data_IF_071486066343
#
_entry.id   IF_071486066343
#
_cell.length_a   1.000
_cell.length_b   1.000
_cell.length_c   1.000
_cell.angle_alpha   90.00
_cell.angle_beta   90.00
_cell.angle_gamma   90.00
#
_symmetry.space_group_name_H-M   'P 1'
#
loop_
_entity.id
_entity.type
_entity.pdbx_description
1 polymer ?
#
# COMPACT_ATOMS: atom_id res chain seq x y z
N UNK A 1 41.02 -47.01 17.73
CA UNK A 1 40.11 -45.79 16.69
C UNK A 1 40.07 -46.65 15.07
N UNK A 2 39.12 -46.75 14.66
CA UNK A 2 38.58 -47.39 13.43
C UNK A 2 38.16 -46.08 13.11
N UNK A 3 38.27 -45.15 12.10
CA UNK A 3 37.43 -44.38 11.03
C UNK A 3 37.17 -45.23 10.18
N UNK A 4 35.58 -46.11 9.84
CA UNK A 4 35.41 -46.51 8.74
C UNK A 4 35.03 -45.45 8.16
N UNK A 5 35.87 -45.51 6.86
CA UNK A 5 35.80 -44.75 5.91
C UNK A 5 33.99 -45.24 4.66
N UNK A 6 33.19 -44.68 4.78
CA UNK A 6 32.03 -45.25 3.68
C UNK A 6 32.25 -44.87 2.34
N UNK A 7 32.15 -46.58 1.74
CA UNK A 7 32.43 -46.82 0.51
C UNK A 7 32.23 -46.26 -0.64
N UNK A 8 32.89 -45.95 -1.38
CA UNK A 8 32.69 -45.16 -2.23
C UNK A 8 31.22 -44.62 -3.03
N UNK A 9 29.94 -46.25 -3.29
CA UNK A 9 28.80 -46.20 -3.38
C UNK A 9 28.14 -45.90 -2.00
N UNK A 10 27.68 -45.69 -0.91
CA UNK A 10 27.43 -44.69 0.27
C UNK A 10 27.36 -43.64 -0.30
N UNK A 11 28.84 -43.05 -0.87
CA UNK A 11 29.00 -41.47 -0.90
C UNK A 11 27.95 -41.48 -1.95
N UNK A 12 27.45 -41.57 -2.99
CA UNK A 12 26.67 -41.63 -3.99
C UNK A 12 25.73 -41.90 -3.64
N UNK A 13 25.45 -42.91 -3.00
CA UNK A 13 23.80 -42.89 -2.63
C UNK A 13 23.16 -42.04 -1.70
N UNK A 14 24.47 -40.99 -0.21
CA UNK A 14 23.78 -40.66 0.45
C UNK A 14 23.83 -39.08 -0.23
N UNK A 15 25.07 -38.93 -1.25
CA UNK A 15 24.64 -37.10 -2.17
C UNK A 15 23.23 -37.24 -2.96
N UNK A 16 23.07 -38.67 -3.63
CA UNK A 16 21.22 -38.36 -3.88
C UNK A 16 20.75 -38.42 -3.42
N UNK A 17 20.38 -38.96 -2.39
CA UNK A 17 19.15 -38.72 -1.53
C UNK A 17 19.19 -37.29 -0.69
N UNK A 18 20.53 -36.72 -0.59
CA UNK A 18 20.58 -35.40 -0.15
C UNK A 18 20.47 -34.49 -1.26
N UNK A 19 20.51 -34.42 -2.98
CA UNK A 19 20.11 -33.80 -3.91
C UNK A 19 18.36 -34.19 -3.67
N UNK A 20 17.71 -35.24 -3.71
CA UNK A 20 16.64 -35.48 -4.14
C UNK A 20 15.56 -34.33 -3.12
N UNK A 21 15.82 -34.97 -1.23
CA UNK A 21 15.66 -33.97 -0.13
C UNK A 21 16.15 -31.87 -0.91
N UNK A 22 16.85 -31.47 -1.79
CA UNK A 22 16.88 -30.40 -1.84
C UNK A 22 16.25 -29.64 -2.92
N UNK A 23 16.07 -31.02 -3.80
CA UNK A 23 14.61 -30.44 -4.98
C UNK A 23 13.50 -30.20 -4.29
N UNK A 24 13.01 -30.87 -3.30
CA UNK A 24 11.57 -30.92 -2.49
C UNK A 24 11.16 -29.88 -1.99
N UNK A 25 12.30 -29.15 -1.50
CA UNK A 25 12.31 -28.05 -1.09
C UNK A 25 11.92 -26.38 -1.32
N UNK A 26 12.25 -26.76 -2.94
CA UNK A 26 11.62 -25.46 -4.00
C UNK A 26 10.27 -24.77 -3.92
N UNK A 27 9.61 -25.19 -3.57
CA UNK A 27 8.30 -24.30 -3.17
C UNK A 27 8.38 -23.16 -1.97
N UNK A 28 8.61 -23.81 -0.92
CA UNK A 28 8.54 -22.85 0.11
C UNK A 28 10.34 -21.30 0.36
N UNK A 29 10.99 -22.35 -0.08
CA UNK A 29 12.49 -21.79 -0.31
C UNK A 29 12.01 -20.25 -0.85
N UNK A 30 11.90 -21.12 -2.28
CA UNK A 30 12.12 -19.78 -3.56
C UNK A 30 10.93 -18.91 -3.62
N UNK A 31 9.28 -18.80 -3.24
CA UNK A 31 8.90 -18.00 -2.67
C UNK A 31 9.01 -16.85 -1.17
N UNK A 32 9.97 -17.55 -0.55
CA UNK A 32 10.64 -16.74 0.59
C UNK A 32 11.67 -15.92 -0.20
N UNK A 33 12.56 -16.35 -0.69
CA UNK A 33 13.51 -15.45 -1.65
C UNK A 33 13.07 -14.60 -2.66
N UNK A 34 12.02 -15.06 -3.11
CA UNK A 34 11.11 -14.31 -4.03
C UNK A 34 10.84 -12.83 -3.31
N UNK A 35 10.28 -13.27 -2.00
CA UNK A 35 9.12 -11.94 -1.83
C UNK A 35 10.49 -11.19 -0.93
N UNK A 36 11.55 -11.77 -0.35
CA UNK A 36 12.81 -10.88 0.12
C UNK A 36 13.66 -10.11 -0.90
N UNK A 37 13.42 -10.68 -2.19
CA UNK A 37 14.20 -9.92 -3.35
C UNK A 37 13.73 -8.72 -3.70
N UNK A 38 12.24 -8.96 -3.47
CA UNK A 38 10.78 -7.94 -3.69
C UNK A 38 10.82 -6.56 -2.95
N UNK A 39 10.66 -7.13 -1.66
CA UNK A 39 10.56 -6.32 -0.58
C UNK A 39 12.22 -5.33 -0.74
N UNK A 40 13.40 -6.03 -1.01
CA UNK A 40 14.94 -5.35 -1.29
C UNK A 40 15.10 -4.60 -2.19
N UNK A 41 14.33 -4.61 -3.27
CA UNK A 41 14.22 -3.94 -4.85
C UNK A 41 13.14 -2.46 -4.30
N UNK A 42 12.03 -2.53 -2.95
CA UNK A 42 11.53 -1.62 -2.90
C UNK A 42 10.38 -2.21 -3.06
N UNK A 43 9.45 -3.04 -3.63
CA UNK A 43 8.44 -3.71 -4.66
C UNK A 43 8.52 -3.01 -5.68
N UNK A 44 7.04 -2.81 -6.12
CA UNK A 44 6.74 -2.39 -7.54
C UNK A 44 6.56 -0.85 -7.01
N UNK A 45 7.47 0.17 -7.06
CA UNK A 45 7.57 1.36 -6.66
C UNK A 45 7.89 2.33 -8.26
N UNK A 46 7.18 2.85 -8.34
CA UNK A 46 7.28 4.04 -9.66
C UNK A 46 7.85 5.46 -8.60
N UNK A 47 8.54 5.96 -9.11
CA UNK A 47 8.92 7.26 -8.81
C UNK A 47 7.60 8.00 -8.65
N UNK A 48 7.60 9.38 -8.00
CA UNK A 48 6.26 10.04 -8.22
C UNK A 48 6.48 11.22 -8.93
N UNK A 49 5.08 11.12 -9.66
CA UNK A 49 5.36 11.99 -11.09
C UNK A 49 4.76 13.61 -10.37
N UNK A 50 4.63 13.56 -9.19
CA UNK A 50 4.67 14.91 -8.66
C UNK A 50 5.38 15.22 -7.11
N UNK A 51 6.03 15.69 -6.76
CA UNK A 51 6.79 15.94 -5.50
C UNK A 51 6.47 16.52 -4.79
N UNK A 52 5.78 18.01 -5.49
CA UNK A 52 5.26 19.57 -4.70
C UNK A 52 4.43 19.07 -3.63
N UNK A 53 4.18 18.50 -2.47
CA UNK A 53 3.37 18.13 -1.47
C UNK A 53 4.51 18.16 0.17
N UNK A 54 6.09 18.08 -0.23
CA UNK A 54 7.08 18.46 0.60
C UNK A 54 6.64 19.44 1.34
N UNK A 55 6.34 19.71 2.88
CA UNK A 55 6.67 20.74 3.72
C UNK A 55 4.99 21.33 3.62
N UNK A 56 4.21 20.81 2.88
CA UNK A 56 3.10 21.68 2.62
C UNK A 56 1.54 20.75 3.54
N UNK A 57 0.99 21.77 3.29
CA UNK A 57 -0.66 21.28 4.64
C UNK A 57 -1.16 21.41 3.48
N UNK A 58 -1.67 19.65 3.88
CA UNK A 58 -2.96 19.80 2.45
C UNK A 58 -3.73 18.67 2.97
N UNK A 59 -4.82 19.26 1.94
CA UNK A 59 -6.04 18.14 2.61
C UNK A 59 -6.43 17.41 1.45
N UNK A 60 -6.79 16.20 1.82
CA UNK A 60 -7.10 14.89 1.14
C UNK A 60 -8.42 15.13 1.27
N UNK A 61 -9.06 14.97 -0.13
CA UNK A 61 -10.85 14.76 -0.35
C UNK A 61 -11.22 13.66 -1.61
N UNK A 62 -12.10 12.63 -1.12
CA UNK A 62 -12.31 11.75 -2.00
C UNK A 62 -14.04 12.07 -2.33
N UNK A 63 -14.29 12.32 -3.62
CA UNK A 63 -15.83 12.44 -3.98
C UNK A 63 -16.22 10.75 -4.48
N UNK A 64 -17.26 10.42 -3.63
CA UNK A 64 -17.95 9.43 -4.18
C UNK A 64 -18.59 9.30 -5.82
N UNK A 65 -18.55 8.22 -7.05
CA UNK A 65 -19.70 8.45 -8.16
C UNK A 65 -20.45 8.85 -7.76
N UNK A 66 -21.04 9.89 -9.04
CA UNK A 66 -22.61 10.22 -8.72
C UNK A 66 -23.77 9.26 -8.71
N UNK A 67 -23.51 8.40 -9.41
CA UNK A 67 -24.51 6.93 -9.21
C UNK A 67 -24.22 5.68 -8.04
N UNK A 68 -23.36 6.24 -7.19
CA UNK A 68 -22.68 5.30 -6.22
C UNK A 68 -22.91 5.53 -4.56
N UNK A 69 -22.99 7.26 -4.42
CA UNK A 69 -23.33 7.98 -3.28
C UNK A 69 -24.29 6.88 -2.22
N UNK A 70 -25.48 5.80 -2.65
CA UNK A 70 -25.92 5.24 -1.68
C UNK A 70 -25.63 3.80 -1.68
N UNK A 71 -24.59 3.23 -2.54
CA UNK A 71 -24.66 1.80 -2.44
C UNK A 71 -23.17 1.55 -1.75
N UNK A 72 -22.45 2.41 -1.49
CA UNK A 72 -21.74 1.97 -0.75
C UNK A 72 -20.59 3.43 0.05
N UNK A 73 -21.85 3.68 0.83
CA UNK A 73 -21.94 4.82 2.32
C UNK A 73 -20.72 4.77 2.74
N UNK A 74 -19.49 5.54 2.60
CA UNK A 74 -18.40 5.65 3.25
C UNK A 74 -16.98 5.13 2.34
N UNK A 75 -17.31 4.19 1.83
CA UNK A 75 -16.19 4.10 0.61
C UNK A 75 -15.48 5.16 0.84
N UNK A 76 -15.49 6.39 -0.41
CA UNK A 76 -15.11 7.64 -0.36
C UNK A 76 -14.55 8.04 0.60
N UNK A 77 -15.17 8.59 2.04
CA UNK A 77 -14.33 8.25 3.01
C UNK A 77 -13.43 8.41 4.06
N UNK A 78 -13.53 6.48 3.59
CA UNK A 78 -12.40 5.72 3.88
C UNK A 78 -11.35 5.71 3.40
N UNK A 79 -11.41 5.85 1.82
CA UNK A 79 -10.38 5.93 0.61
C UNK A 79 -9.52 7.31 1.21
N UNK A 80 -10.21 8.41 1.14
CA UNK A 80 -9.74 9.85 1.75
C UNK A 80 -8.76 9.77 2.87
N UNK A 81 -9.39 9.07 4.05
CA UNK A 81 -8.40 8.62 5.31
C UNK A 81 -7.15 8.00 4.66
N UNK A 82 -7.62 6.65 3.99
CA UNK A 82 -6.38 5.70 3.85
C UNK A 82 -5.46 6.61 2.78
N UNK A 83 -5.53 7.25 2.33
CA UNK A 83 -4.49 8.05 1.17
C UNK A 83 -4.15 9.37 2.65
N UNK A 84 -4.52 9.82 3.03
CA UNK A 84 -4.13 10.70 4.36
C UNK A 84 -2.64 10.08 4.85
N UNK A 85 -3.33 8.67 5.52
CA UNK A 85 -2.01 8.10 6.26
C UNK A 85 -0.69 7.38 5.41
N UNK A 86 -1.18 6.98 4.04
CA UNK A 86 -0.05 6.64 3.21
C UNK A 86 0.79 8.15 2.92
N UNK A 87 -0.22 9.43 2.49
CA UNK A 87 0.79 10.13 2.15
C UNK A 87 1.81 11.06 3.76
N UNK A 88 1.20 10.81 4.95
CA UNK A 88 1.80 11.06 6.18
C UNK A 88 3.09 10.17 6.33
N UNK A 89 3.16 8.82 6.16
CA UNK A 89 3.75 7.88 6.40
C UNK A 89 5.44 8.22 4.85
N UNK A 90 4.87 8.85 3.99
CA UNK A 90 5.94 8.83 2.43
C UNK A 90 6.47 9.82 2.41
N UNK A 91 5.46 11.24 2.72
CA UNK A 91 6.08 12.61 2.45
C UNK A 91 6.72 13.21 3.37
N UNK A 92 7.85 13.40 3.28
CA UNK A 92 8.77 14.18 4.42
C UNK A 92 7.77 15.56 4.63
N UNK A 93 7.88 15.95 5.66
CA UNK A 93 7.37 16.97 6.37
C UNK A 93 6.14 17.89 6.34
N UNK A 94 5.39 17.03 5.52
CA UNK A 94 3.86 17.12 5.33
C UNK A 94 2.81 16.92 6.36
N UNK A 95 2.59 18.32 6.39
CA UNK A 95 0.80 18.62 7.04
C UNK A 95 -0.34 18.11 6.39
N UNK A 96 -0.77 16.61 6.86
CA UNK A 96 -1.96 16.49 6.76
C UNK A 96 -3.20 16.77 7.28
N UNK A 97 -3.98 17.38 6.77
CA UNK A 97 -5.18 17.87 7.44
C UNK A 97 -5.79 17.09 8.29
N UNK A 98 -6.07 16.60 9.44
CA UNK A 98 -7.02 15.34 9.88
C UNK A 98 -8.18 15.18 9.24
N UNK A 99 -8.24 13.85 8.77
CA UNK A 99 -9.65 13.46 8.44
C UNK A 99 -11.13 14.12 9.32
N UNK A 100 -10.80 14.20 10.65
CA UNK A 100 -11.61 14.69 10.93
C UNK A 100 -12.46 16.18 11.08
N UNK A 101 -11.27 16.78 10.71
CA UNK A 101 -11.51 18.45 10.49
C UNK A 101 -12.09 18.55 9.01
N UNK A 102 -11.97 17.43 8.36
CA UNK A 102 -12.46 17.65 6.54
C UNK A 102 -14.09 16.86 6.62
N UNK A 103 -13.94 15.88 7.26
CA UNK A 103 -15.56 15.49 7.79
C UNK A 103 -16.44 16.16 8.17
N UNK A 104 -15.72 17.31 9.38
CA UNK A 104 -16.83 18.25 10.35
C UNK A 104 -16.75 19.23 8.85
N UNK A 105 -15.93 19.54 8.03
CA UNK A 105 -16.36 20.45 7.34
C UNK A 105 -17.54 20.31 6.29
N UNK A 106 -17.73 19.16 5.87
CA UNK A 106 -18.41 18.35 4.98
C UNK A 106 -19.60 18.35 5.37
N UNK A 107 -19.91 18.04 6.94
CA UNK A 107 -21.16 18.34 7.28
C UNK A 107 -21.75 19.15 7.38
N UNK A 108 -21.10 20.29 7.44
CA UNK A 108 -21.34 22.06 7.79
C UNK A 108 -21.60 22.66 6.53
N UNK A 109 -20.75 22.17 5.42
CA UNK A 109 -21.15 22.76 3.97
C UNK A 109 -20.99 22.53 2.66
N UNK A 110 -21.61 22.98 1.87
CA UNK A 110 -21.85 22.49 0.49
C UNK A 110 -20.67 21.65 -0.76
N UNK A 111 -20.46 20.61 -0.43
CA UNK A 111 -19.16 19.67 -1.07
C UNK A 111 -18.98 20.19 -2.41
N UNK A 112 -19.66 20.64 -3.00
CA UNK A 112 -19.34 21.31 -4.80
C UNK A 112 -18.00 22.51 -4.38
N UNK A 113 -17.59 22.63 -3.21
CA UNK A 113 -16.83 24.04 -3.52
C UNK A 113 -15.50 23.41 -2.73
N UNK A 114 -15.23 22.77 -3.11
CA UNK A 114 -13.69 21.74 -2.62
C UNK A 114 -12.85 23.23 -2.48
N UNK A 115 -12.78 24.06 -2.96
CA UNK A 115 -11.98 25.23 -3.14
C UNK A 115 -11.79 25.61 -2.02
N UNK A 116 -13.08 25.58 -1.39
CA UNK A 116 -13.25 26.57 0.33
C UNK A 116 -12.91 25.50 1.20
N UNK A 117 -12.95 24.36 1.41
CA UNK A 117 -12.35 23.67 1.91
C UNK A 117 -10.98 23.71 2.14
N UNK A 118 -10.44 24.03 1.40
CA UNK A 118 -9.02 24.30 0.75
C UNK A 118 -8.39 25.45 1.62
N UNK A 119 -9.68 26.58 1.92
CA UNK A 119 -9.18 27.65 2.50
C UNK A 119 -9.33 27.61 4.14
N UNK A 120 -10.40 27.29 4.30
CA UNK A 120 -11.13 26.88 5.39
C UNK A 120 -10.07 26.38 6.58
N UNK A 121 -9.50 24.76 5.92
CA UNK A 121 -8.45 24.50 6.87
C UNK A 121 -7.19 24.71 6.50
N UNK A 122 -6.80 26.01 6.03
CA UNK A 122 -6.04 26.48 5.49
C UNK A 122 -4.35 25.71 4.87
N UNK A 123 -5.18 24.80 3.96
CA UNK A 123 -4.23 24.24 3.49
C UNK A 123 -3.78 24.99 1.95
N UNK A 124 -2.07 24.55 1.53
CA UNK A 124 -1.74 24.97 0.38
C UNK A 124 -1.77 24.06 -0.51
N UNK A 125 -1.90 22.99 -0.46
CA UNK A 125 -2.64 21.70 -1.50
C UNK A 125 -4.08 21.33 -0.85
N UNK A 126 -4.52 20.47 -2.34
CA UNK A 126 -5.65 19.93 -2.23
C UNK A 126 -5.02 18.87 -2.92
N UNK A 127 -5.71 17.16 -2.43
CA UNK A 127 -5.67 16.42 -3.69
C UNK A 127 -7.15 15.17 -3.45
N UNK A 128 -7.74 15.87 -4.59
CA UNK A 128 -8.71 15.20 -5.03
C UNK A 128 -8.67 14.41 -5.65
N UNK A 129 -9.57 13.38 -5.27
CA UNK A 129 -9.69 11.90 -5.82
C UNK A 129 -11.54 12.04 -5.98
N UNK A 130 -11.41 11.60 -7.40
CA UNK A 130 -12.95 11.27 -8.23
C UNK A 130 -12.86 9.78 -8.49
N UNK A 131 -13.75 8.97 -7.40
CA UNK A 131 -14.06 7.73 -7.64
C UNK A 131 -14.90 7.87 -9.03
N UNK A 132 -14.83 6.96 -9.83
CA UNK A 132 -15.67 6.86 -11.03
C UNK A 132 -15.95 5.45 -10.76
N UNK A 133 -15.75 4.50 -10.07
CA UNK A 133 -16.61 3.35 -10.11
C UNK A 133 -15.98 2.41 -8.90
N UNK A 134 -16.75 1.50 -7.75
CA UNK A 134 -16.35 0.96 -6.79
C UNK A 134 -17.50 0.20 -6.46
N UNK A 135 -16.53 -1.35 -6.37
CA UNK A 135 -17.41 -2.39 -6.08
C UNK A 135 -16.49 -3.39 -5.20
N UNK A 136 -17.33 -4.24 -4.48
CA UNK A 136 -16.68 -5.19 -3.33
C UNK A 136 -16.87 -5.99 -4.03
N UNK A 137 -15.50 -7.00 -4.48
CA UNK A 137 -15.61 -8.69 -4.96
C UNK A 137 -16.16 -9.47 -3.63
N UNK A 138 -17.04 -9.87 -4.33
CA UNK A 138 -18.19 -11.07 -3.14
C UNK A 138 -17.63 -12.29 -3.42
N UNK A 139 -16.66 -13.15 -2.97
CA UNK A 139 -15.89 -13.95 -3.16
C UNK A 139 -17.37 -15.25 -3.04
#
# INVERSE_FOLDING_TARGET
MERTFPTARGRVGMSALAALLIASSTGCFQSMIATGIWLWQGGNVVPAEYEGLEDERVVVICRPPASHEYRNAGAARSIGKRVSQILEKNVSGIDVVSPREVDNWIDEQDWEKFKDLGRAVKATRVVYIELDDFDLFKG
#
